data_IF_819130640539
#
_entry.id   IF_819130640539
#
_cell.length_a   1.000
_cell.length_b   1.000
_cell.length_c   1.000
_cell.angle_alpha   90.00
_cell.angle_beta   90.00
_cell.angle_gamma   90.00
#
_symmetry.space_group_name_H-M   'P 1'
#
loop_
_entity.id
_entity.type
_entity.pdbx_description
1 polymer ?
#
# COMPACT_ATOMS: atom_id res chain seq x y z
N UNK A 1 7.77 11.61 7.01
CA UNK A 1 6.05 11.09 6.36
C UNK A 1 5.56 10.19 7.53
N UNK A 2 4.58 10.24 7.49
CA UNK A 2 3.62 9.00 8.46
C UNK A 2 2.71 8.48 7.22
N UNK A 3 2.61 7.16 7.26
CA UNK A 3 1.74 6.67 6.30
C UNK A 3 0.31 5.98 6.99
N UNK A 4 -0.89 6.67 6.36
CA UNK A 4 -2.36 6.12 7.01
C UNK A 4 -2.10 4.93 6.16
N UNK A 5 -2.08 4.23 6.95
CA UNK A 5 -2.02 2.30 6.99
C UNK A 5 -3.95 2.07 6.99
N UNK A 6 -4.58 2.76 8.19
CA UNK A 6 -6.11 2.15 7.99
C UNK A 6 -6.54 2.80 6.23
N UNK A 7 -6.38 4.24 5.65
CA UNK A 7 -6.94 4.46 4.66
C UNK A 7 -6.42 3.06 3.46
N UNK A 8 -5.19 3.15 3.54
CA UNK A 8 -4.37 1.38 2.60
C UNK A 8 -5.08 0.71 2.51
N UNK A 9 -5.39 0.23 3.54
CA UNK A 9 -6.27 -1.27 4.18
C UNK A 9 -7.53 -1.21 3.46
N UNK A 10 -8.38 0.07 4.04
CA UNK A 10 -9.64 0.29 3.45
C UNK A 10 -9.70 0.53 1.54
N UNK A 11 -8.81 0.93 1.08
CA UNK A 11 -8.56 1.08 -0.26
C UNK A 11 -8.31 0.03 -0.94
N UNK A 12 -7.24 -1.06 -0.43
CA UNK A 12 -7.25 -2.07 -0.92
C UNK A 12 -8.53 -3.11 -1.18
N UNK A 13 -9.13 -3.47 0.07
CA UNK A 13 -10.47 -3.77 0.23
C UNK A 13 -11.78 -3.25 -0.59
N UNK A 14 -11.73 -2.09 -0.89
CA UNK A 14 -12.98 -1.55 -1.56
C UNK A 14 -12.46 -1.95 -3.41
N UNK A 15 -11.28 -1.96 -3.69
CA UNK A 15 -10.84 -2.52 -5.26
C UNK A 15 -10.85 -4.09 -4.69
N UNK A 16 -10.98 -5.08 -4.35
CA UNK A 16 -11.15 -6.40 -4.12
C UNK A 16 -9.77 -6.32 -4.41
N UNK A 17 -8.83 -5.94 -3.85
CA UNK A 17 -7.51 -7.07 -3.89
C UNK A 17 -7.31 -7.77 -2.57
N UNK A 18 -6.51 -8.70 -2.77
CA UNK A 18 -5.35 -9.58 -1.80
C UNK A 18 -4.42 -8.91 -1.70
N UNK A 19 -3.79 -8.91 -0.31
CA UNK A 19 -2.44 -8.57 -0.01
C UNK A 19 -1.12 -9.19 -0.45
N UNK A 20 -1.29 -10.33 -1.42
CA UNK A 20 -0.50 -11.14 -2.47
C UNK A 20 -0.59 -10.77 -3.32
N UNK A 21 -1.81 -10.15 -4.25
CA UNK A 21 -1.82 -9.59 -5.18
C UNK A 21 -1.11 -7.53 -5.57
N UNK A 22 -1.08 -7.35 -4.09
CA UNK A 22 -0.39 -5.98 -3.69
C UNK A 22 0.81 -5.81 -3.99
N UNK A 23 1.21 -7.13 -3.36
CA UNK A 23 2.69 -7.52 -3.14
C UNK A 23 3.34 -7.50 -3.81
N UNK A 24 2.29 -8.49 -5.25
CA UNK A 24 3.02 -8.73 -6.82
C UNK A 24 3.30 -7.56 -7.37
N UNK A 25 1.96 -7.06 -7.42
CA UNK A 25 2.33 -5.31 -8.29
C UNK A 25 3.53 -4.51 -7.50
N UNK A 26 3.11 -4.74 -6.26
CA UNK A 26 4.94 -3.58 -5.76
C UNK A 26 5.96 -4.38 -5.83
N UNK A 27 6.02 -5.32 -6.42
CA UNK A 27 7.42 -6.36 -6.34
C UNK A 27 7.93 -6.71 -5.18
N UNK A 28 7.08 -7.00 -4.05
CA UNK A 28 7.75 -7.52 -3.29
C UNK A 28 7.49 -9.22 -3.65
N UNK A 29 8.31 -9.81 -2.71
CA UNK A 29 8.84 -11.41 -3.17
C UNK A 29 7.70 -12.00 -2.11
N UNK A 30 7.18 -11.73 -1.13
CA UNK A 30 6.20 -12.12 0.07
C UNK A 30 4.74 -11.31 0.04
N UNK A 31 3.51 -12.00 0.49
CA UNK A 31 2.39 -11.53 1.23
C UNK A 31 3.41 -10.53 2.41
N UNK A 32 4.10 -10.97 3.12
CA UNK A 32 4.42 -10.40 4.47
C UNK A 32 4.99 -9.09 4.16
N UNK A 33 5.34 -8.77 3.34
CA UNK A 33 6.45 -7.41 3.13
C UNK A 33 4.93 -6.55 2.93
N UNK A 34 4.20 -6.92 2.50
CA UNK A 34 3.13 -5.86 2.09
C UNK A 34 2.14 -5.55 3.37
N UNK A 35 2.01 -6.84 4.10
CA UNK A 35 1.51 -7.02 5.10
C UNK A 35 2.10 -5.63 6.52
N UNK A 36 3.23 -5.76 6.21
CA UNK A 36 4.09 -4.81 7.38
C UNK A 36 3.96 -3.21 6.99
N UNK A 37 3.66 -3.40 5.64
CA UNK A 37 2.89 -2.02 4.87
C UNK A 37 1.70 -1.51 5.73
N UNK A 38 0.82 -2.26 5.47
CA UNK A 38 -0.53 -1.97 5.84
C UNK A 38 -0.50 -1.50 7.81
N UNK A 39 0.76 -2.37 8.04
CA UNK A 39 0.97 -2.47 9.60
C UNK A 39 1.35 -1.52 10.40
N UNK A 40 2.07 -0.51 9.27
CA UNK A 40 2.65 0.27 9.97
C UNK A 40 4.61 0.43 10.49
N UNK A 41 4.76 -1.33 10.15
CA UNK A 41 6.05 -1.92 10.27
C UNK A 41 7.00 -1.72 9.46
N UNK A 42 6.86 -1.35 7.86
CA UNK A 42 7.49 -1.12 6.87
C UNK A 42 7.05 0.02 6.30
N UNK A 43 8.00 0.96 6.20
CA UNK A 43 7.49 2.40 4.69
C UNK A 43 8.33 1.91 3.78
N UNK A 44 6.85 2.50 2.53
CA UNK A 44 7.11 1.76 1.67
C UNK A 44 8.59 3.16 0.85
N UNK A 45 8.89 2.78 -0.14
CA UNK A 45 9.78 3.75 -0.93
C UNK A 45 8.74 4.98 -1.78
N UNK A 46 9.35 6.04 -2.33
CA UNK A 46 8.22 7.04 -3.14
C UNK A 46 7.90 6.30 -4.13
N UNK A 47 8.77 5.51 -4.69
CA UNK A 47 8.35 4.43 -6.09
C UNK A 47 7.07 3.62 -5.72
N UNK A 48 7.16 2.70 -4.79
CA UNK A 48 6.18 1.53 -4.25
C UNK A 48 4.81 2.63 -4.02
N UNK A 49 4.73 3.93 -3.10
CA UNK A 49 4.18 5.17 -2.72
C UNK A 49 3.55 4.99 -4.06
N UNK A 50 4.04 5.83 -4.78
CA UNK A 50 3.45 6.15 -6.19
C UNK A 50 2.11 4.96 -6.90
N UNK A 51 3.27 3.67 -6.79
CA UNK A 51 2.53 2.57 -7.52
C UNK A 51 1.07 2.24 -6.86
N UNK A 52 0.86 2.51 -5.63
CA UNK A 52 -0.10 2.12 -4.54
C UNK A 52 -0.90 3.29 -5.03
N UNK A 53 -0.35 4.67 -5.25
CA UNK A 53 -1.42 5.81 -5.49
C UNK A 53 -2.04 5.28 -6.81
N UNK A 54 -1.74 5.21 -7.74
CA UNK A 54 -1.65 4.95 -8.98
C UNK A 54 -3.13 3.52 -9.02
N UNK A 55 -2.50 2.52 -8.07
CA UNK A 55 -3.42 1.66 -7.87
C UNK A 55 -4.64 1.54 -7.19
N UNK A 56 -4.46 2.49 -6.15
CA UNK A 56 -6.06 2.83 -5.57
C UNK A 56 -6.69 4.10 -6.36
N UNK A 57 -6.00 4.67 -7.08
CA UNK A 57 -6.60 5.67 -8.42
C UNK A 57 -6.95 7.00 -7.40
N UNK A 58 -5.41 7.29 -6.36
CA UNK A 58 -5.44 8.22 -5.37
C UNK A 58 -4.17 9.17 -5.68
N UNK A 59 -4.34 10.28 -4.86
CA UNK A 59 -3.13 11.08 -4.57
C UNK A 59 -2.30 10.36 -3.54
N UNK A 60 -0.65 10.65 -3.69
CA UNK A 60 0.52 10.64 -2.62
C UNK A 60 -0.13 10.96 -1.28
N UNK A 61 -0.48 11.93 -1.71
CA UNK A 61 -0.87 12.77 -0.01
C UNK A 61 -2.46 12.43 0.49
N UNK A 62 -2.93 11.74 0.35
CA UNK A 62 -4.30 10.72 0.34
C UNK A 62 -3.78 9.41 1.46
N UNK A 63 -2.76 9.12 0.83
CA UNK A 63 -2.15 8.03 1.45
C UNK A 63 -1.23 8.06 2.92
N UNK A 64 -1.25 9.27 2.94
CA UNK A 64 0.00 9.57 3.98
C UNK A 64 -0.80 10.65 4.91
N UNK A 65 -0.16 10.98 6.13
CA UNK A 65 -0.65 11.83 7.17
C UNK A 65 0.42 13.19 7.51
#
# INVERSE_FOLDING_TARGET
>A
MKLNTEKIRELRLSKGFTQVEVAKTMGYTNRNSYSQVETGKREPNLHRLSLLAGLYEVTIDELTK
#
